data_IF_423471288228
#
_entry.id   IF_423471288228
#
_cell.length_a   1.000
_cell.length_b   1.000
_cell.length_c   1.000
_cell.angle_alpha   90.00
_cell.angle_beta   90.00
_cell.angle_gamma   90.00
#
_symmetry.space_group_name_H-M   'P 1'
#
loop_
_entity.id
_entity.type
_entity.pdbx_description
1 polymer ?
#
# COMPACT_ATOMS: atom_id res chain seq x y z
N UNK A 1 7.42 -9.00 -6.32
CA UNK A 1 5.96 -8.39 -6.13
C UNK A 1 5.35 -9.06 -5.30
N UNK A 2 4.96 -7.98 -4.41
CA UNK A 2 3.87 -8.66 -3.31
C UNK A 2 2.60 -7.87 -3.66
N UNK A 3 1.55 -8.69 -4.28
CA UNK A 3 0.57 -8.50 -4.91
C UNK A 3 -0.91 -9.17 -4.98
N UNK A 4 0.08 -10.49 -3.89
CA UNK A 4 -0.98 -11.63 -4.27
C UNK A 4 -1.45 -11.83 -2.82
N UNK A 5 -2.69 -11.66 -2.30
CA UNK A 5 -3.23 -11.74 -0.66
C UNK A 5 -1.16 -13.20 -0.22
N UNK A 6 -1.41 -14.35 -0.58
CA UNK A 6 -0.78 -15.38 -0.29
C UNK A 6 0.71 -15.12 -0.03
N UNK A 7 0.95 -14.02 -1.02
CA UNK A 7 2.62 -13.54 -0.98
C UNK A 7 2.86 -12.83 0.27
N UNK A 8 1.65 -11.81 0.83
CA UNK A 8 2.05 -11.17 1.91
C UNK A 8 2.01 -12.31 3.24
N UNK A 9 1.01 -13.11 3.09
CA UNK A 9 0.54 -14.35 4.02
C UNK A 9 2.18 -15.39 4.31
N UNK A 10 2.85 -15.38 3.30
CA UNK A 10 4.09 -16.19 3.73
C UNK A 10 5.25 -15.48 3.15
N UNK A 11 5.08 -14.19 3.46
CA UNK A 11 6.32 -13.22 2.94
C UNK A 11 7.70 -13.84 3.74
N UNK A 12 7.77 -14.07 4.91
CA UNK A 12 9.07 -14.27 5.63
C UNK A 12 9.75 -15.69 4.53
N UNK A 13 9.34 -16.71 3.79
CA UNK A 13 9.54 -17.70 3.16
C UNK A 13 10.12 -16.70 2.08
N UNK A 14 9.33 -15.89 1.05
CA UNK A 14 9.41 -15.54 0.36
C UNK A 14 10.80 -14.32 0.39
N UNK A 15 10.91 -13.84 1.63
CA UNK A 15 12.51 -12.82 1.74
C UNK A 15 13.25 -13.57 1.81
N UNK A 16 13.48 -15.04 2.14
CA UNK A 16 14.16 -16.03 1.99
C UNK A 16 15.57 -15.74 0.23
N UNK A 17 14.38 -15.95 -0.49
CA UNK A 17 15.07 -15.55 -1.82
C UNK A 17 14.94 -14.63 -2.66
N UNK A 18 13.91 -13.10 -2.09
CA UNK A 18 14.32 -12.14 -2.64
C UNK A 18 15.19 -11.26 -2.08
N UNK A 19 15.73 -10.04 -2.63
CA UNK A 19 16.55 -9.08 -2.07
C UNK A 19 15.71 -7.80 -1.30
N UNK A 20 14.55 -7.95 -2.52
CA UNK A 20 13.11 -6.74 -2.14
C UNK A 20 12.01 -7.27 -2.31
N UNK A 21 10.94 -5.91 -1.83
CA UNK A 21 9.67 -6.39 -2.14
C UNK A 21 9.76 -5.24 -2.62
N UNK A 22 8.29 -5.06 -3.62
CA UNK A 22 7.78 -4.16 -4.32
C UNK A 22 6.41 -4.72 -4.19
N UNK A 23 5.48 -3.42 -3.85
CA UNK A 23 3.90 -3.91 -3.04
C UNK A 23 2.76 -3.34 -4.54
N UNK A 24 2.82 -4.52 -5.06
CA UNK A 24 1.48 -4.08 -6.31
C UNK A 24 0.29 -3.48 -5.77
N UNK A 25 -0.04 -2.73 -5.23
CA UNK A 25 -1.00 -2.52 -4.65
C UNK A 25 -2.41 -2.71 -5.51
N UNK A 26 -2.25 -1.68 -6.45
CA UNK A 26 -3.81 -2.71 -7.12
C UNK A 26 -4.14 -3.87 -7.31
N UNK A 27 -3.44 -5.15 -8.44
CA UNK A 27 -3.78 -6.30 -7.83
C UNK A 27 -3.87 -6.62 -6.01
N UNK A 28 -3.24 -6.46 -4.91
CA UNK A 28 -3.41 -6.68 -4.21
C UNK A 28 -4.65 -6.86 -3.61
N UNK A 29 -5.04 -5.02 -3.74
CA UNK A 29 -6.56 -4.82 -3.47
C UNK A 29 -7.37 -5.17 -4.35
N UNK A 30 -7.23 -5.54 -5.68
CA UNK A 30 -8.12 -6.43 -6.47
C UNK A 30 -8.44 -7.57 -6.13
N UNK A 31 -7.10 -8.51 -5.25
CA UNK A 31 -7.87 -9.40 -4.55
C UNK A 31 -8.16 -9.75 -3.61
N UNK A 32 -7.44 -8.65 -2.66
CA UNK A 32 -7.96 -8.48 -0.93
C UNK A 32 -9.84 -8.41 -0.95
N UNK A 33 -10.21 -7.48 -2.24
CA UNK A 33 -11.64 -7.05 -2.19
C UNK A 33 -12.59 -8.27 -3.10
N UNK A 34 -11.76 -9.08 -3.81
CA UNK A 34 -12.49 -9.64 -4.77
C UNK A 34 -13.18 -8.83 -6.10
N UNK A 35 -12.49 -7.64 -5.73
CA UNK A 35 -13.02 -6.64 -7.35
C UNK A 35 -12.12 -7.00 -8.43
N UNK A 36 -12.48 -6.81 -9.69
CA UNK A 36 -11.95 -6.83 -10.88
C UNK A 36 -12.09 -5.06 -11.07
N UNK A 37 -11.18 -4.37 -11.14
CA UNK A 37 -10.84 -2.60 -11.22
C UNK A 37 -12.21 -2.23 -12.45
N UNK A 38 -11.81 -2.62 -13.39
CA UNK A 38 -12.65 -2.35 -14.64
C UNK A 38 -13.88 -2.74 -14.79
N UNK A 39 -14.33 -4.00 -14.06
CA UNK A 39 -15.97 -4.05 -14.26
C UNK A 39 -16.40 -3.69 -12.80
N UNK A 40 -15.93 -3.29 -11.49
CA UNK A 40 -16.45 -2.27 -10.58
C UNK A 40 -16.82 -1.24 -10.60
N UNK A 41 -15.38 -0.43 -11.37
CA UNK A 41 -15.91 1.06 -11.59
C UNK A 41 -17.46 1.11 -12.24
N UNK A 42 -17.28 0.28 -13.25
CA UNK A 42 -18.42 0.92 -14.09
C UNK A 42 -19.75 0.15 -13.24
N UNK A 43 -20.06 -0.45 -12.53
CA UNK A 43 -21.03 -1.01 -12.15
C UNK A 43 -21.95 -0.56 -10.40
N UNK A 44 -21.05 -0.80 -9.64
CA UNK A 44 -21.31 -0.42 -8.19
C UNK A 44 -20.81 0.69 -7.66
N UNK A 45 -19.70 1.22 -7.70
CA UNK A 45 -18.78 1.70 -7.41
C UNK A 45 -19.44 3.32 -6.58
N UNK A 46 -19.90 3.81 -7.54
CA UNK A 46 -20.74 4.94 -7.34
C UNK A 46 -21.85 4.72 -6.70
N UNK A 47 -22.84 3.76 -6.41
CA UNK A 47 -23.48 3.40 -5.36
C UNK A 47 -23.09 2.80 -3.90
N UNK A 48 -21.52 2.65 -3.87
CA UNK A 48 -21.05 2.38 -2.27
C UNK A 48 -20.76 3.34 -1.71
N UNK A 49 -19.93 4.25 -3.06
CA UNK A 49 -20.02 5.81 -2.43
C UNK A 49 -21.15 6.83 -1.59
N UNK A 50 -22.25 6.68 -3.16
CA UNK A 50 -23.26 7.24 -2.44
C UNK A 50 -24.05 7.30 -1.00
N UNK A 51 -23.77 5.48 -0.73
CA UNK A 51 -24.20 4.78 0.35
C UNK A 51 -23.27 5.46 1.61
N UNK A 52 -22.57 5.95 1.02
CA UNK A 52 -21.23 6.02 2.17
C UNK A 52 -20.54 4.69 3.02
N UNK A 53 -20.89 3.63 2.23
CA UNK A 53 -20.23 2.24 2.64
C UNK A 53 -18.43 2.39 1.67
N UNK A 54 -18.37 2.78 1.07
CA UNK A 54 -16.78 3.78 0.79
C UNK A 54 -16.84 5.22 1.05
N UNK A 55 -16.38 5.62 2.04
CA UNK A 55 -15.39 6.70 2.35
C UNK A 55 -14.85 7.32 0.82
N UNK A 56 -13.64 6.55 0.31
CA UNK A 56 -12.74 6.70 -0.50
C UNK A 56 -12.71 5.90 -1.24
N UNK A 57 -12.23 5.37 -2.54
CA UNK A 57 -12.34 4.00 -3.42
C UNK A 57 -11.06 3.31 -3.08
N UNK A 58 -11.05 2.21 -2.58
CA UNK A 58 -9.87 1.94 -2.52
C UNK A 58 -8.38 1.57 -3.51
N UNK A 59 -9.15 1.99 -4.55
CA UNK A 59 -8.04 1.79 -5.68
C UNK A 59 -7.41 3.55 -5.88
N UNK A 60 -7.79 4.28 -4.84
CA UNK A 60 -7.27 5.55 -5.00
C UNK A 60 -6.63 6.04 -3.62
N UNK A 61 -6.88 5.47 -2.76
CA UNK A 61 -6.12 5.90 -1.39
C UNK A 61 -6.41 4.54 -0.57
N UNK A 62 -5.26 3.79 -0.08
CA UNK A 62 -4.76 2.66 0.36
C UNK A 62 -6.55 2.14 1.75
N UNK A 63 -7.04 1.21 1.46
CA UNK A 63 -7.65 0.15 2.62
C UNK A 63 -6.74 0.11 3.77
N UNK A 64 -6.36 1.32 5.02
CA UNK A 64 -5.71 0.27 6.20
C UNK A 64 -6.55 -1.00 6.66
N UNK A 65 -7.42 -1.50 6.71
CA UNK A 65 -8.15 -1.96 7.68
C UNK A 65 -7.79 -3.45 6.88
N UNK A 66 -8.14 -3.39 5.56
CA UNK A 66 -7.99 -5.01 4.99
C UNK A 66 -6.37 -4.83 4.23
N UNK A 67 -6.39 -4.27 3.37
CA UNK A 67 -4.93 -4.17 2.45
C UNK A 67 -3.82 -3.99 3.31
N UNK A 68 -3.85 -2.38 4.14
CA UNK A 68 -2.43 -2.33 5.09
C UNK A 68 -2.44 -3.59 6.11
N UNK A 69 -2.81 -4.15 6.46
CA UNK A 69 -2.89 -5.28 7.23
C UNK A 69 -2.24 -6.63 6.48
N UNK A 70 -2.21 -6.70 5.41
CA UNK A 70 -1.47 -7.96 4.44
C UNK A 70 -0.26 -6.96 4.04
N UNK A 71 0.20 -5.51 4.12
CA UNK A 71 1.34 -5.15 4.21
C UNK A 71 2.24 -5.12 5.00
N UNK A 72 1.62 -4.22 5.90
CA UNK A 72 2.46 -4.73 7.58
C UNK A 72 2.70 -5.94 7.63
N UNK A 73 1.77 -7.11 7.74
CA UNK A 73 2.38 -8.35 7.87
C UNK A 73 3.52 -8.47 6.97
N UNK A 74 3.77 -8.03 5.98
CA UNK A 74 4.55 -8.50 4.93
C UNK A 74 6.21 -8.07 4.97
N UNK A 75 5.68 -7.06 5.43
CA UNK A 75 6.91 -5.98 6.13
C UNK A 75 7.58 -6.39 7.24
N UNK A 76 6.53 -7.07 8.12
CA UNK A 76 6.99 -7.74 9.45
C UNK A 76 7.87 -8.95 9.18
N UNK A 77 7.17 -9.94 8.85
CA UNK A 77 7.66 -11.36 8.42
C UNK A 77 8.73 -11.22 7.05
N UNK A 78 8.84 -10.39 6.11
CA UNK A 78 10.09 -9.93 5.27
C UNK A 78 11.10 -9.65 6.19
N UNK A 79 11.32 -8.59 6.92
CA UNK A 79 12.24 -8.09 7.73
C UNK A 79 13.00 -8.95 8.57
N UNK A 80 11.62 -10.19 9.10
CA UNK A 80 12.43 -11.14 10.12
C UNK A 80 13.06 -11.85 9.73
N UNK A 81 12.78 -12.30 8.43
CA UNK A 81 13.57 -13.48 7.71
C UNK A 81 14.68 -12.52 6.85
N UNK A 82 14.41 -11.84 6.36
CA UNK A 82 16.01 -10.34 5.83
C UNK A 82 16.09 -9.11 6.12
N UNK A 83 16.70 -9.00 7.46
CA UNK A 83 16.89 -7.71 8.12
C UNK A 83 17.34 -6.28 7.20
N UNK A 84 17.86 -6.51 6.13
CA UNK A 84 18.48 -5.63 5.21
C UNK A 84 17.21 -5.47 3.05
N UNK A 85 16.21 -6.14 4.13
CA UNK A 85 15.34 -6.47 2.99
C UNK A 85 14.62 -4.92 2.58
N UNK A 86 15.28 -4.32 1.75
CA UNK A 86 14.17 -3.33 0.66
C UNK A 86 12.89 -3.66 0.56
N UNK A 87 11.85 -2.68 0.98
CA UNK A 87 10.22 -2.38 0.01
C UNK A 87 10.31 -1.26 0.33
N UNK A 88 8.98 -1.36 -0.94
CA UNK A 88 8.80 -0.32 -1.39
C UNK A 88 7.76 -0.50 -2.22
N UNK A 89 6.82 0.22 -2.59
CA UNK A 89 5.44 0.11 -3.25
C UNK A 89 5.40 0.50 -4.60
N UNK A 90 4.58 0.07 -6.00
CA UNK A 90 4.52 1.12 -6.71
C UNK A 90 2.95 1.24 -7.25
N UNK A 91 2.39 1.58 -8.08
CA UNK A 91 0.89 2.11 -8.28
C UNK A 91 0.50 3.26 -7.87
N UNK A 92 -0.90 4.00 -8.26
CA UNK A 92 -1.32 4.65 -7.36
C UNK A 92 -1.45 5.27 -6.33
N UNK A 93 -1.73 4.43 -5.28
CA UNK A 93 -1.77 4.70 -3.80
C UNK A 93 0.34 5.32 -3.61
N UNK A 94 0.99 4.85 -4.51
CA UNK A 94 2.49 5.63 -3.92
C UNK A 94 2.25 7.01 -3.84
N UNK A 95 1.30 7.88 -4.89
CA UNK A 95 1.17 8.95 -4.76
C UNK A 95 0.25 9.94 -4.37
N UNK A 96 -1.09 8.81 -3.55
CA UNK A 96 -1.85 9.64 -2.57
C UNK A 96 -1.12 9.74 -1.06
N UNK A 97 -1.51 10.92 -0.42
CA UNK A 97 -1.25 11.09 0.56
C UNK A 97 -1.61 10.65 1.55
N UNK A 98 -2.80 9.88 2.04
CA UNK A 98 -3.02 9.06 3.06
C UNK A 98 -2.36 8.06 3.23
N UNK A 99 -2.13 7.24 2.09
CA UNK A 99 -1.23 6.33 1.41
C UNK A 99 0.03 6.20 1.90
N UNK A 100 0.54 7.58 1.62
CA UNK A 100 1.82 7.67 1.42
C UNK A 100 2.35 7.82 2.75
N UNK A 101 2.06 8.10 3.84
CA UNK A 101 2.06 8.68 5.06
C UNK A 101 1.62 7.17 5.89
N UNK A 102 0.45 6.07 5.95
CA UNK A 102 0.50 5.00 5.96
C UNK A 102 1.67 3.89 5.89
N UNK A 103 2.54 4.01 4.16
CA UNK A 103 3.84 3.43 3.69
C UNK A 103 4.82 3.87 4.84
N UNK A 104 5.11 5.29 5.13
CA UNK A 104 5.67 5.44 6.30
C UNK A 104 5.82 4.87 7.53
N UNK A 105 4.29 5.00 8.11
CA UNK A 105 3.98 4.10 9.55
C UNK A 105 4.20 2.67 9.26
N UNK A 106 3.94 2.02 8.35
CA UNK A 106 4.27 0.66 8.33
C UNK A 106 5.94 0.48 7.64
N UNK A 107 6.70 1.66 7.80
CA UNK A 107 8.07 1.54 7.44
C UNK A 107 8.64 1.24 6.21
N UNK A 108 8.01 1.26 4.79
CA UNK A 108 8.50 1.25 4.04
C UNK A 108 9.64 2.45 3.53
N UNK A 109 10.48 1.56 2.60
CA UNK A 109 11.85 2.62 2.56
C UNK A 109 11.63 2.90 1.19
N UNK A 110 10.74 3.20 0.29
CA UNK A 110 10.08 4.04 -0.59
C UNK A 110 8.88 4.31 -1.24
N UNK A 111 8.47 4.97 -2.37
CA UNK A 111 7.09 4.97 -2.62
C UNK A 111 7.41 5.53 -4.81
N UNK A 112 6.76 4.38 -4.93
CA UNK A 112 7.25 4.69 -6.43
C UNK A 112 5.48 5.39 -7.07
N UNK A 113 5.66 6.19 -7.93
CA UNK A 113 4.41 6.88 -8.39
C UNK A 113 4.88 7.32 -10.05
N UNK A 114 3.27 7.75 -10.62
CA UNK A 114 3.71 8.33 -11.81
C UNK A 114 4.27 9.78 -11.81
N UNK A 115 5.18 10.37 -12.98
CA UNK A 115 6.24 11.63 -13.02
C UNK A 115 5.59 12.38 -12.20
N UNK A 116 4.12 12.79 -12.90
CA UNK A 116 3.47 14.25 -12.55
C UNK A 116 2.88 13.98 -11.00
N UNK A 117 3.11 12.76 -10.18
CA UNK A 117 2.42 12.93 -8.81
C UNK A 117 3.66 12.67 -7.74
N UNK A 118 5.20 12.62 -8.38
CA UNK A 118 6.70 12.72 -7.67
C UNK A 118 6.59 14.05 -6.68
N UNK A 119 6.20 15.44 -7.45
CA UNK A 119 5.99 16.24 -5.89
C UNK A 119 5.26 16.31 -5.02
N UNK A 120 4.59 15.65 -5.45
CA UNK A 120 3.47 15.32 -3.93
C UNK A 120 3.91 14.36 -3.05
N UNK A 121 4.60 13.12 -3.65
CA UNK A 121 4.67 11.81 -3.09
C UNK A 121 6.25 12.64 -2.30
N UNK A 122 6.82 13.42 -2.45
CA UNK A 122 7.77 13.76 -1.78
C UNK A 122 7.57 14.68 -1.15
N UNK A 123 6.55 15.82 -1.00
CA UNK A 123 6.07 16.47 -0.08
C UNK A 123 5.22 15.99 0.83
N UNK A 124 4.66 15.07 0.66
CA UNK A 124 3.62 14.04 1.88
C UNK A 124 4.84 12.91 2.45
N UNK A 125 6.04 12.44 2.22
CA UNK A 125 6.96 12.12 2.65
C UNK A 125 7.47 12.47 2.78
N UNK A 126 7.94 13.78 3.48
CA UNK A 126 8.66 14.59 3.91
C UNK A 126 7.42 14.76 5.40
N UNK A 127 6.35 15.38 4.94
CA UNK A 127 5.26 16.06 6.28
C UNK A 127 4.96 14.33 6.49
N UNK A 128 4.88 13.12 6.53
CA UNK A 128 5.23 12.18 7.62
C UNK A 128 6.60 12.16 8.04
N UNK A 129 7.25 12.41 7.65
CA UNK A 129 8.56 12.45 8.36
C UNK A 129 8.38 13.69 9.68
N UNK A 130 7.96 14.52 9.91
CA UNK A 130 8.02 15.59 10.15
C UNK A 130 7.02 15.93 11.46
N UNK A 131 5.86 15.18 10.83
CA UNK A 131 4.66 15.09 11.71
C UNK A 131 4.59 14.40 12.88
N UNK A 132 5.17 13.84 13.40
CA UNK A 132 5.94 13.28 14.54
C UNK A 132 6.35 13.74 15.10
N UNK A 133 6.92 15.22 15.34
CA UNK A 133 7.29 16.26 16.55
C UNK A 133 5.89 16.91 17.13
N UNK A 134 5.60 16.21 17.95
CA UNK A 134 4.70 16.52 19.33
C UNK A 134 3.80 15.29 20.11
N UNK A 135 3.86 14.37 20.62
CA UNK A 135 4.21 13.59 22.05
C UNK A 135 5.18 13.52 22.91
N UNK A 136 5.61 14.30 24.04
CA UNK A 136 6.64 13.22 24.86
C UNK A 136 6.08 12.53 25.26
#
# INVERSE_FOLDING_TARGET
MIEVPRAALTAGQIAEAAQFFSFGTNDLTQMGWGFSRDDVEGSFFSKYLELGIFGVSPFESIDREGIGRLIDLAVREGRAARPDLKIGVCGEHGGDPDSVHFFHEVGLDYVSCSPFRVPVARLEAGRATTGRTDTG
#
